data_IF_991571791567
#
_entry.id   IF_991571791567
#
_cell.length_a   1.000
_cell.length_b   1.000
_cell.length_c   1.000
_cell.angle_alpha   90.00
_cell.angle_beta   90.00
_cell.angle_gamma   90.00
#
_symmetry.space_group_name_H-M   'P 1'
#
loop_
_entity.id
_entity.type
_entity.pdbx_description
1 polymer ?
#
# COMPACT_ATOMS: atom_id res chain seq x y z
N UNK A 1 21.28 -47.61 -41.40
CA UNK A 1 21.49 -47.66 -39.74
C UNK A 1 20.08 -47.51 -38.88
N UNK A 2 19.85 -48.57 -38.49
CA UNK A 2 18.12 -48.34 -37.69
C UNK A 2 18.63 -48.23 -36.20
N UNK A 3 17.58 -46.62 -35.16
CA UNK A 3 18.26 -46.23 -34.00
C UNK A 3 16.79 -46.71 -33.19
N UNK A 4 17.06 -47.77 -32.95
CA UNK A 4 15.87 -47.65 -31.62
C UNK A 4 15.65 -46.70 -30.50
N UNK A 5 14.53 -46.21 -29.99
CA UNK A 5 14.30 -45.60 -29.44
C UNK A 5 14.04 -46.54 -27.70
N UNK A 6 15.02 -45.92 -26.86
CA UNK A 6 15.07 -46.36 -25.41
C UNK A 6 14.17 -46.25 -24.87
N UNK A 7 13.26 -47.18 -24.27
CA UNK A 7 11.80 -47.30 -23.47
C UNK A 7 12.47 -46.31 -21.89
N UNK A 8 11.98 -45.56 -21.60
CA UNK A 8 11.77 -45.30 -19.99
C UNK A 8 11.84 -45.76 -19.11
N UNK A 9 12.84 -46.87 -18.55
CA UNK A 9 12.24 -47.68 -17.22
C UNK A 9 12.04 -47.34 -16.44
N UNK A 10 10.54 -47.19 -15.86
CA UNK A 10 10.30 -46.23 -14.43
C UNK A 10 10.98 -47.44 -13.17
N UNK A 11 12.09 -46.86 -12.56
CA UNK A 11 12.78 -47.59 -11.29
C UNK A 11 11.93 -46.92 -10.24
N UNK A 12 10.82 -48.16 -9.41
CA UNK A 12 10.37 -48.08 -8.51
C UNK A 12 11.67 -48.23 -7.94
N UNK A 13 11.98 -47.27 -7.02
CA UNK A 13 13.01 -47.21 -6.06
C UNK A 13 12.39 -47.42 -4.55
N UNK A 14 12.39 -48.62 -4.00
CA UNK A 14 11.78 -49.09 -2.56
C UNK A 14 13.29 -48.70 -1.63
N UNK A 15 12.91 -47.35 -0.90
CA UNK A 15 14.73 -47.24 -0.08
C UNK A 15 13.30 -47.78 1.58
N UNK A 16 14.06 -48.82 1.61
CA UNK A 16 14.18 -49.02 3.35
C UNK A 16 14.75 -48.57 4.14
N UNK A 17 14.51 -47.25 4.73
CA UNK A 17 14.92 -46.67 5.74
C UNK A 17 15.01 -46.86 6.64
N UNK A 18 16.30 -47.74 7.35
CA UNK A 18 16.00 -48.04 8.98
C UNK A 18 16.64 -46.76 9.60
N UNK A 19 15.46 -45.75 10.74
CA UNK A 19 16.08 -45.06 11.21
C UNK A 19 16.58 -45.86 12.65
N UNK A 20 17.28 -44.91 13.45
CA UNK A 20 17.79 -45.47 14.47
C UNK A 20 17.38 -44.34 15.21
N UNK A 21 16.06 -44.59 16.19
CA UNK A 21 15.58 -43.92 17.24
C UNK A 21 16.61 -43.13 18.03
N UNK A 22 17.07 -41.82 18.34
CA UNK A 22 17.61 -40.89 19.22
C UNK A 22 16.67 -40.38 19.38
N UNK A 23 16.00 -40.58 20.70
CA UNK A 23 14.81 -39.84 21.90
C UNK A 23 15.89 -38.77 22.61
N UNK A 24 16.09 -37.33 22.31
CA UNK A 24 16.26 -36.78 22.91
C UNK A 24 15.11 -35.74 23.79
N UNK A 25 14.97 -35.91 24.88
CA UNK A 25 13.97 -35.59 25.64
C UNK A 25 15.06 -34.24 25.97
N UNK A 26 14.62 -33.25 25.70
CA UNK A 26 14.81 -31.80 26.08
C UNK A 26 13.87 -31.09 26.38
N UNK A 27 13.36 -30.84 28.21
CA UNK A 27 12.66 -30.42 28.98
C UNK A 27 12.91 -28.95 28.96
N UNK A 28 11.90 -28.44 28.18
CA UNK A 28 12.09 -26.67 28.71
C UNK A 28 11.45 -26.22 29.30
N UNK A 29 11.05 -25.68 30.36
CA UNK A 29 10.68 -24.75 31.18
C UNK A 29 9.63 -23.57 30.47
N UNK A 30 8.71 -23.44 30.71
CA UNK A 30 8.16 -22.28 30.16
C UNK A 30 8.13 -21.66 31.45
N UNK A 31 8.60 -20.49 31.27
CA UNK A 31 7.85 -19.06 32.14
C UNK A 31 6.90 -18.54 31.74
N UNK A 32 5.42 -18.64 32.23
CA UNK A 32 4.18 -17.87 31.93
C UNK A 32 4.60 -16.15 32.82
N UNK A 33 4.69 -14.91 31.87
CA UNK A 33 4.98 -14.03 32.22
C UNK A 33 3.65 -13.34 31.28
N UNK A 34 1.99 -13.35 32.07
CA UNK A 34 1.70 -12.20 31.93
C UNK A 34 1.51 -10.84 32.32
N UNK A 35 1.69 -10.30 30.93
CA UNK A 35 2.02 -8.90 30.64
C UNK A 35 0.84 -8.10 30.60
N UNK A 36 -0.32 -7.42 32.37
CA UNK A 36 -1.21 -6.42 31.43
C UNK A 36 -1.16 -5.35 30.85
N UNK A 37 -1.86 -5.23 30.35
CA UNK A 37 -2.54 -3.35 29.60
C UNK A 37 -2.02 -2.51 30.56
N UNK A 38 -1.05 -1.47 30.04
CA UNK A 38 -1.40 -0.20 30.55
C UNK A 38 -1.32 0.70 29.32
N UNK A 39 -2.42 0.91 28.52
CA UNK A 39 -2.76 1.94 27.36
C UNK A 39 -2.92 3.24 28.18
N UNK A 40 -1.63 4.30 28.07
CA UNK A 40 -2.43 5.98 28.89
C UNK A 40 -3.20 6.42 28.56
N UNK A 41 -4.23 6.50 29.21
CA UNK A 41 -5.38 7.73 28.64
C UNK A 41 -4.86 8.88 28.63
N UNK A 42 -5.23 9.97 27.71
CA UNK A 42 -5.23 11.54 28.06
C UNK A 42 -4.54 12.39 27.89
N UNK A 43 -4.19 13.14 27.10
CA UNK A 43 -3.38 14.28 26.90
C UNK A 43 -3.08 15.02 25.98
N UNK A 44 -4.10 15.36 24.76
CA UNK A 44 -4.22 16.27 23.82
C UNK A 44 -4.47 17.66 24.29
N UNK A 45 -3.38 18.60 24.40
CA UNK A 45 -3.99 19.61 24.81
C UNK A 45 -4.38 20.41 23.70
N UNK A 46 -5.67 20.54 24.06
CA UNK A 46 -6.64 21.28 22.94
C UNK A 46 -6.28 23.05 23.39
N UNK A 47 -5.11 23.38 22.87
CA UNK A 47 -4.81 24.78 22.27
C UNK A 47 -5.97 25.27 22.29
N UNK A 48 -7.06 25.68 22.18
CA UNK A 48 -8.05 26.91 21.89
C UNK A 48 -7.81 27.53 21.49
N UNK A 49 -6.83 28.05 19.99
CA UNK A 49 -6.74 28.71 18.97
C UNK A 49 -8.31 29.64 19.13
N UNK A 50 -8.65 31.06 20.10
CA UNK A 50 -9.74 31.32 20.19
C UNK A 50 -10.18 31.85 18.63
N UNK A 51 -11.22 31.42 18.04
CA UNK A 51 -11.72 31.68 17.20
C UNK A 51 -12.55 32.90 17.20
N UNK A 52 -11.76 34.13 16.73
CA UNK A 52 -12.49 35.35 16.42
C UNK A 52 -13.95 35.29 15.96
N UNK A 53 -15.01 35.83 16.71
CA UNK A 53 -16.17 35.64 16.09
C UNK A 53 -16.69 35.95 14.64
N UNK A 54 -17.16 34.52 14.25
CA UNK A 54 -17.59 34.98 13.12
C UNK A 54 -18.93 35.71 12.58
N UNK A 55 -18.44 37.07 12.27
CA UNK A 55 -19.54 38.08 12.33
C UNK A 55 -20.53 37.98 11.18
N UNK A 56 -21.76 36.94 10.97
CA UNK A 56 -22.78 36.44 9.81
C UNK A 56 -22.85 37.90 9.11
N UNK A 57 -21.76 38.30 7.69
CA UNK A 57 -22.30 38.91 6.82
C UNK A 57 -23.00 38.82 5.97
N UNK A 58 -24.09 38.92 5.48
CA UNK A 58 -24.69 38.32 4.21
C UNK A 58 -23.55 37.77 2.82
N UNK A 59 -23.38 37.43 2.32
CA UNK A 59 -23.00 36.76 1.25
C UNK A 59 -23.30 38.06 -0.09
N UNK A 60 -21.79 38.75 -0.10
CA UNK A 60 -21.71 39.72 -0.93
C UNK A 60 -21.24 39.15 -2.36
N UNK A 61 -22.52 39.46 -3.10
CA UNK A 61 -22.90 39.20 -4.76
C UNK A 61 -22.00 40.35 -5.20
N UNK A 62 -20.79 39.58 -5.95
CA UNK A 62 -20.11 40.44 -7.45
C UNK A 62 -20.83 39.79 -9.06
N UNK A 63 -21.42 40.52 -9.57
CA UNK A 63 -21.55 40.60 -10.68
C UNK A 63 -20.77 39.93 -11.60
N UNK A 64 -19.24 40.47 -11.65
CA UNK A 64 -18.58 40.60 -12.52
C UNK A 64 -17.22 40.63 -11.48
N UNK A 65 -16.15 40.06 -11.59
CA UNK A 65 -14.80 40.03 -11.05
C UNK A 65 -13.74 39.59 -12.18
N UNK A 66 -13.03 40.33 -12.34
CA UNK A 66 -11.38 40.79 -13.25
C UNK A 66 -10.57 39.85 -12.13
N UNK A 67 -9.63 38.98 -12.76
CA UNK A 67 -8.44 38.90 -12.08
C UNK A 67 -7.72 39.31 -12.59
N UNK A 68 -6.59 39.52 -12.11
CA UNK A 68 -5.26 40.21 -12.73
C UNK A 68 -4.55 39.28 -14.26
N UNK A 69 -4.98 37.85 -13.92
CA UNK A 69 -4.14 37.03 -15.03
C UNK A 69 -5.26 37.22 -16.19
N UNK A 70 -6.33 38.17 -15.80
CA UNK A 70 -6.47 38.21 -17.41
C UNK A 70 -8.45 37.07 -17.29
N UNK A 71 -8.53 36.40 -16.08
CA UNK A 71 -9.65 35.57 -15.77
C UNK A 71 -10.62 36.24 -15.28
N UNK A 72 -12.24 36.12 -16.24
CA UNK A 72 -13.57 37.01 -15.34
C UNK A 72 -14.41 36.13 -14.90
N UNK A 73 -14.78 36.13 -13.98
CA UNK A 73 -15.40 35.29 -12.93
C UNK A 73 -16.87 36.06 -12.98
N UNK A 74 -18.48 35.56 -13.05
CA UNK A 74 -19.57 36.16 -13.06
C UNK A 74 -19.95 35.53 -11.96
N UNK A 75 -20.86 36.29 -11.44
CA UNK A 75 -22.18 35.75 -9.77
C UNK A 75 -20.88 35.21 -9.06
N UNK A 76 -19.54 35.88 -8.63
CA UNK A 76 -19.66 35.16 -7.50
C UNK A 76 -19.75 35.54 -5.99
N UNK A 77 -19.70 34.83 -5.69
CA UNK A 77 -20.57 34.94 -3.88
C UNK A 77 -19.36 34.85 -2.85
N UNK A 78 -19.15 35.58 -2.10
CA UNK A 78 -18.08 35.65 -1.45
C UNK A 78 -18.17 35.14 -0.13
N UNK A 79 -17.94 34.00 0.31
CA UNK A 79 -18.33 33.25 1.60
C UNK A 79 -17.85 33.32 2.61
N UNK A 80 -16.44 33.41 2.26
CA UNK A 80 -15.46 33.62 3.82
C UNK A 80 -14.24 34.88 2.82
N UNK A 81 -13.98 36.00 4.12
CA UNK A 81 -12.73 36.98 4.09
C UNK A 81 -11.30 36.41 4.57
N UNK A 82 -10.40 35.49 3.55
CA UNK A 82 -9.27 34.87 4.51
C UNK A 82 -8.37 36.26 4.61
N UNK A 83 -7.65 36.17 5.75
CA UNK A 83 -5.63 36.70 5.46
C UNK A 83 -5.22 37.00 4.35
N UNK A 84 -5.25 36.06 3.38
CA UNK A 84 -4.50 36.26 2.22
C UNK A 84 -5.08 35.90 0.77
N UNK A 85 -6.67 36.26 1.08
CA UNK A 85 -7.32 36.07 0.15
C UNK A 85 -8.76 35.66 -0.06
N UNK A 86 -9.78 35.72 -0.83
CA UNK A 86 -11.13 35.52 -0.55
C UNK A 86 -11.55 33.84 -0.99
N UNK A 87 -12.59 33.31 -0.01
CA UNK A 87 -13.42 32.24 -0.20
C UNK A 87 -14.47 32.01 -0.98
N UNK A 88 -14.56 31.93 -2.58
CA UNK A 88 -15.36 32.51 -3.63
C UNK A 88 -16.43 31.10 -4.08
N UNK A 89 -17.39 31.38 -4.08
CA UNK A 89 -18.45 30.36 -4.77
C UNK A 89 -18.90 31.18 -6.16
N UNK A 90 -18.67 30.99 -7.59
CA UNK A 90 -19.00 30.73 -8.80
C UNK A 90 -20.07 29.46 -9.53
N UNK A 91 -21.05 29.81 -10.36
CA UNK A 91 -21.49 28.66 -11.45
C UNK A 91 -20.86 27.57 -11.23
N UNK A 92 -19.67 27.65 -12.24
CA UNK A 92 -18.57 26.72 -12.59
C UNK A 92 -17.83 26.07 -11.60
N UNK A 93 -17.69 26.41 -10.34
CA UNK A 93 -17.05 25.99 -8.74
C UNK A 93 -17.20 26.93 -7.66
N UNK A 94 -16.18 26.24 -6.50
CA UNK A 94 -16.02 26.93 -5.48
C UNK A 94 -14.79 26.79 -5.18
N UNK A 95 -13.98 28.18 -5.25
CA UNK A 95 -12.50 28.18 -4.91
C UNK A 95 -11.90 29.33 -3.95
N UNK A 96 -10.64 29.78 -3.83
CA UNK A 96 -9.74 30.21 -3.34
C UNK A 96 -9.43 31.54 -4.20
N UNK A 97 -9.25 32.62 -3.73
CA UNK A 97 -8.64 33.50 -4.86
C UNK A 97 -7.27 34.23 -3.89
N UNK A 98 -5.98 34.17 -4.19
CA UNK A 98 -5.10 34.85 -3.94
C UNK A 98 -5.43 36.27 -3.71
N UNK A 99 -5.18 36.88 -2.71
CA UNK A 99 -4.98 38.40 -2.72
C UNK A 99 -4.12 39.33 -3.81
N UNK A 100 -3.30 38.82 -4.59
CA UNK A 100 -1.92 38.68 -5.72
C UNK A 100 -3.08 38.87 -7.02
N UNK A 101 -4.04 38.32 -6.60
CA UNK A 101 -4.76 38.31 -8.24
C UNK A 101 -6.43 38.49 -8.27
N UNK A 102 -6.53 39.20 -6.81
CA UNK A 102 -7.50 40.16 -7.10
C UNK A 102 -6.94 41.45 -7.37
N UNK A 103 -8.47 42.40 -8.00
CA UNK A 103 -8.29 44.43 -8.55
C UNK A 103 -7.75 44.48 -7.15
N UNK A 104 -7.59 46.03 -7.59
CA UNK A 104 -6.94 46.83 -6.21
C UNK A 104 -8.25 47.12 -5.68
N UNK A 105 -9.61 47.19 -6.21
CA UNK A 105 -10.82 47.88 -6.12
C UNK A 105 -11.25 46.81 -4.52
N UNK A 106 -11.61 45.65 -5.23
CA UNK A 106 -11.26 44.46 -4.05
C UNK A 106 -10.68 44.03 -3.04
N UNK A 107 -9.33 44.08 -3.23
CA UNK A 107 -8.64 44.51 -2.65
C UNK A 107 -8.63 45.32 -1.33
N UNK A 108 -8.68 46.91 -1.24
CA UNK A 108 -9.20 47.44 -0.88
C UNK A 108 -10.91 47.43 0.29
N UNK A 109 -11.69 47.25 -0.63
CA UNK A 109 -13.27 46.81 -0.62
C UNK A 109 -12.69 45.72 1.00
N UNK A 110 -12.19 44.75 0.77
CA UNK A 110 -12.26 43.75 1.85
C UNK A 110 -10.67 43.77 2.93
N UNK A 111 -9.70 45.16 3.12
CA UNK A 111 -8.69 45.38 3.70
C UNK A 111 -7.54 44.14 3.23
N UNK A 112 -7.58 43.81 2.02
CA UNK A 112 -6.48 42.52 1.86
C UNK A 112 -4.76 43.76 1.25
N UNK A 113 -4.94 44.33 1.41
CA UNK A 113 -3.47 45.75 1.46
C UNK A 113 -2.47 45.80 2.40
N UNK A 114 -3.38 44.62 3.57
CA UNK A 114 -2.35 44.74 5.03
C UNK A 114 -0.72 43.88 4.39
N UNK A 115 0.14 44.11 5.31
CA UNK A 115 1.55 43.77 5.26
C UNK A 115 1.22 42.21 5.67
N UNK A 116 0.69 41.88 6.57
CA UNK A 116 -0.21 40.98 7.02
C UNK A 116 -0.63 39.83 6.40
N UNK A 117 -1.43 40.60 5.20
CA UNK A 117 -1.82 39.27 4.08
C UNK A 117 -1.38 39.05 3.23
N UNK A 118 0.35 39.70 3.06
CA UNK A 118 1.40 39.61 2.01
C UNK A 118 1.87 38.17 2.41
N UNK A 119 2.33 38.54 4.37
CA UNK A 119 2.87 37.46 4.76
C UNK A 119 2.46 36.16 5.14
N UNK A 120 0.99 35.97 5.06
CA UNK A 120 0.15 34.56 5.67
C UNK A 120 0.26 34.15 4.26
N UNK A 121 -0.12 35.19 2.89
CA UNK A 121 0.10 33.81 1.70
C UNK A 121 1.39 33.76 1.49
N UNK A 122 3.01 34.65 1.87
CA UNK A 122 4.17 33.90 1.65
C UNK A 122 4.33 32.27 2.44
N UNK A 123 3.33 32.38 3.87
CA UNK A 123 3.75 31.34 4.86
C UNK A 123 3.16 30.06 4.02
N UNK A 124 1.61 30.79 3.49
CA UNK A 124 1.20 29.34 2.80
C UNK A 124 1.68 28.46 1.86
N UNK A 125 2.73 29.44 0.77
CA UNK A 125 3.18 28.79 -0.18
C UNK A 125 4.62 28.50 0.54
N UNK A 126 5.48 28.62 1.11
CA UNK A 126 6.06 27.73 2.15
C UNK A 126 5.39 26.46 2.42
N UNK A 127 4.74 26.61 2.85
CA UNK A 127 3.77 25.08 3.54
C UNK A 127 3.36 24.15 2.36
N UNK A 128 3.20 24.87 1.14
CA UNK A 128 2.31 24.11 0.06
C UNK A 128 3.81 23.65 -0.32
N UNK A 129 4.73 24.29 -0.86
CA UNK A 129 5.98 24.03 -1.46
C UNK A 129 7.00 23.12 -0.59
N UNK A 130 6.52 23.25 0.62
CA UNK A 130 7.46 22.39 1.94
C UNK A 130 6.54 20.57 1.75
N UNK A 131 5.09 20.91 1.60
CA UNK A 131 4.45 19.58 1.90
C UNK A 131 4.37 18.83 0.16
N UNK A 132 4.42 19.70 -0.46
CA UNK A 132 4.74 19.24 -2.08
C UNK A 132 6.33 18.05 -2.34
N UNK A 133 7.34 18.95 -1.61
CA UNK A 133 8.70 18.61 -1.60
C UNK A 133 8.79 16.82 -0.54
N UNK A 134 7.73 17.26 0.66
CA UNK A 134 7.38 16.06 1.14
C UNK A 134 6.99 14.95 0.25
N UNK A 135 5.86 14.99 -0.08
CA UNK A 135 4.94 14.58 -1.28
C UNK A 135 6.43 13.45 -2.28
N UNK A 136 7.09 14.83 -2.80
CA UNK A 136 8.45 14.02 -3.53
C UNK A 136 9.05 13.50 -2.98
N UNK A 137 9.67 13.39 -1.87
CA UNK A 137 10.73 12.48 -1.55
C UNK A 137 10.10 11.71 -0.92
N UNK A 138 8.91 11.50 -0.75
CA UNK A 138 8.08 10.03 -0.33
C UNK A 138 8.28 9.20 -1.45
N UNK A 139 8.30 9.79 -2.49
CA UNK A 139 8.09 9.29 -3.70
C UNK A 139 9.15 8.39 -4.39
N UNK A 140 10.25 9.34 -3.85
CA UNK A 140 11.66 9.01 -3.96
C UNK A 140 12.01 7.92 -3.58
N UNK A 141 11.81 7.81 -1.81
CA UNK A 141 11.72 6.24 -0.96
C UNK A 141 11.68 5.29 -1.99
N UNK A 142 10.88 5.08 -2.55
CA UNK A 142 9.93 4.00 -3.97
C UNK A 142 10.76 2.90 -4.19
N UNK A 143 11.91 3.55 -5.17
CA UNK A 143 12.58 2.89 -5.95
C UNK A 143 13.85 2.09 -5.14
N UNK A 144 14.31 2.36 -3.81
CA UNK A 144 15.42 1.77 -2.87
C UNK A 144 14.80 0.52 -2.70
N UNK A 145 13.61 1.21 -2.44
CA UNK A 145 12.76 -0.13 -1.33
C UNK A 145 12.38 -1.64 -2.24
N UNK A 146 11.96 -1.21 -3.66
CA UNK A 146 11.34 -1.99 -4.60
C UNK A 146 13.05 -2.56 -5.09
N UNK A 147 13.89 -1.79 -5.55
CA UNK A 147 15.69 -2.22 -5.82
C UNK A 147 16.15 -3.49 -4.82
N UNK A 148 15.57 -3.14 -3.28
CA UNK A 148 16.32 -3.99 -2.28
C UNK A 148 15.30 -5.35 -2.60
N UNK A 149 13.78 -5.35 -2.32
CA UNK A 149 13.01 -6.63 -2.76
C UNK A 149 14.01 -7.33 -3.70
N UNK A 150 14.09 -6.73 -5.05
CA UNK A 150 14.15 -7.12 -6.29
C UNK A 150 15.54 -7.94 -6.20
N UNK A 151 16.35 -7.30 -5.22
CA UNK A 151 17.57 -8.00 -4.74
C UNK A 151 17.98 -9.26 -4.11
N UNK A 152 16.72 -9.24 -3.08
CA UNK A 152 16.85 -10.17 -2.11
C UNK A 152 16.62 -11.38 -2.73
N UNK A 153 15.37 -11.44 -3.87
CA UNK A 153 14.31 -12.40 -4.36
C UNK A 153 15.59 -12.61 -5.35
N UNK A 154 16.58 -12.41 -6.33
CA UNK A 154 17.21 -12.72 -7.40
C UNK A 154 18.32 -13.22 -6.23
N UNK A 155 18.56 -12.71 -5.16
CA UNK A 155 19.95 -13.56 -3.86
C UNK A 155 19.30 -14.82 -3.26
N UNK A 156 18.45 -14.88 -2.82
CA UNK A 156 17.25 -16.54 -3.29
C UNK A 156 17.46 -17.15 -4.42
N UNK A 157 16.88 -16.75 -5.34
CA UNK A 157 17.05 -17.36 -6.16
C UNK A 157 18.46 -18.22 -6.89
N UNK A 158 19.79 -17.11 -6.48
CA UNK A 158 20.67 -17.87 -6.93
C UNK A 158 20.87 -18.94 -5.57
N UNK A 159 20.92 -18.59 -4.28
CA UNK A 159 21.02 -19.83 -3.53
C UNK A 159 20.34 -21.19 -3.82
N UNK A 160 19.18 -21.10 -4.26
CA UNK A 160 18.44 -22.28 -4.83
C UNK A 160 18.71 -22.94 -5.64
N UNK A 161 19.21 -22.50 -6.95
CA UNK A 161 19.94 -22.95 -7.86
C UNK A 161 21.24 -23.66 -7.35
N UNK A 162 21.80 -23.20 -6.43
CA UNK A 162 22.81 -24.24 -6.17
C UNK A 162 22.56 -25.30 -5.13
N UNK A 163 21.60 -25.19 -4.48
CA UNK A 163 21.27 -26.18 -3.90
C UNK A 163 20.99 -27.34 -4.55
N UNK A 164 19.69 -27.38 -5.76
CA UNK A 164 19.27 -28.45 -6.59
C UNK A 164 20.69 -28.60 -7.38
N UNK A 165 21.78 -27.66 -7.68
CA UNK A 165 22.60 -28.34 -8.91
C UNK A 165 23.30 -29.45 -7.90
N UNK A 166 23.59 -29.38 -6.54
CA UNK A 166 24.07 -30.30 -5.43
C UNK A 166 23.04 -32.02 -5.22
N UNK A 167 21.73 -31.60 -5.51
CA UNK A 167 20.56 -32.69 -5.37
C UNK A 167 20.51 -33.55 -6.36
N UNK A 168 21.80 -33.00 -7.63
CA UNK A 168 21.86 -34.66 -8.63
C UNK A 168 20.42 -34.61 -9.55
N UNK A 169 19.59 -33.79 -9.50
CA UNK A 169 18.45 -33.69 -10.30
C UNK A 169 18.59 -33.28 -11.88
N UNK A 170 18.19 -34.07 -12.26
CA UNK A 170 18.08 -34.76 -13.80
C UNK A 170 17.69 -33.41 -14.94
N UNK A 171 18.64 -33.51 -15.73
CA UNK A 171 18.06 -32.17 -16.82
C UNK A 171 16.52 -31.59 -16.75
N UNK A 172 15.65 -32.67 -17.14
CA UNK A 172 14.32 -32.15 -17.21
C UNK A 172 13.51 -31.91 -15.67
N UNK A 173 14.42 -32.06 -14.52
CA UNK A 173 13.53 -31.89 -13.22
C UNK A 173 14.32 -30.24 -13.07
N UNK A 174 15.14 -30.31 -13.80
CA UNK A 174 15.61 -28.86 -13.45
C UNK A 174 14.97 -27.73 -14.41
N UNK A 175 14.57 -28.04 -15.54
CA UNK A 175 13.72 -27.40 -16.71
C UNK A 175 12.51 -27.05 -16.48
N UNK A 176 11.48 -28.41 -15.69
CA UNK A 176 10.58 -28.40 -15.10
C UNK A 176 10.54 -27.17 -13.53
N UNK A 177 11.63 -27.07 -12.94
CA UNK A 177 11.43 -26.50 -11.70
C UNK A 177 12.09 -25.07 -12.22
N UNK A 178 12.61 -24.15 -13.14
CA UNK A 178 12.93 -23.14 -13.34
C UNK A 178 11.76 -22.92 -14.13
N UNK A 179 10.71 -23.18 -14.89
CA UNK A 179 9.55 -23.15 -15.19
C UNK A 179 8.97 -22.84 -14.51
N UNK A 180 8.65 -23.42 -13.02
CA UNK A 180 7.60 -22.93 -11.92
C UNK A 180 8.30 -21.82 -11.18
N UNK A 181 9.48 -22.01 -11.17
CA UNK A 181 9.68 -20.44 -10.06
C UNK A 181 9.99 -19.62 -11.47
N UNK A 182 10.48 -19.46 -12.33
CA UNK A 182 9.80 -18.00 -13.39
C UNK A 182 8.64 -17.75 -13.12
N UNK A 183 7.30 -18.75 -13.23
CA UNK A 183 5.97 -18.67 -13.12
C UNK A 183 5.54 -17.66 -11.74
N UNK A 184 6.24 -18.19 -10.96
CA UNK A 184 5.78 -17.86 -9.49
C UNK A 184 6.32 -16.57 -8.71
N UNK A 185 7.63 -15.97 -9.61
CA UNK A 185 8.12 -14.54 -9.44
C UNK A 185 7.30 -13.80 -10.72
N UNK A 186 6.61 -14.11 -11.79
CA UNK A 186 5.95 -13.48 -12.44
C UNK A 186 4.82 -12.91 -11.89
N UNK A 187 3.85 -14.32 -11.28
CA UNK A 187 2.51 -13.91 -10.78
C UNK A 187 3.32 -13.03 -9.12
N UNK A 188 4.35 -13.26 -8.42
CA UNK A 188 4.66 -12.13 -7.15
C UNK A 188 4.47 -10.74 -8.05
N UNK A 189 5.26 -10.60 -9.00
CA UNK A 189 5.39 -8.99 -9.35
C UNK A 189 3.90 -8.86 -9.82
N UNK A 190 2.68 -8.91 -9.96
CA UNK A 190 2.31 -9.41 -10.39
C UNK A 190 0.93 -8.93 -9.71
N UNK A 191 0.91 -9.48 -8.25
CA UNK A 191 0.07 -9.42 -7.36
C UNK A 191 1.09 -8.00 -6.64
N UNK A 192 1.77 -7.67 -6.23
CA UNK A 192 2.47 -6.76 -6.08
C UNK A 192 1.93 -5.28 -6.77
N UNK A 193 2.06 -5.39 -8.06
CA UNK A 193 1.33 -4.43 -9.34
C UNK A 193 -0.19 -4.00 -9.31
N UNK A 194 -0.90 -5.35 -8.40
CA UNK A 194 -2.15 -5.03 -8.39
C UNK A 194 -2.47 -4.38 -6.65
N UNK A 195 -1.66 -4.74 -5.83
CA UNK A 195 -1.88 -4.01 -4.46
C UNK A 195 -1.43 -2.52 -4.61
N UNK A 196 0.39 -2.13 -5.52
CA UNK A 196 0.05 -1.00 -5.69
C UNK A 196 -1.04 -0.22 -6.55
N UNK A 197 -1.67 -0.77 -7.15
CA UNK A 197 -2.51 0.23 -8.30
C UNK A 197 -4.30 -0.11 -7.30
N UNK A 198 -3.87 -0.36 -6.18
CA UNK A 198 -5.18 -0.58 -5.13
C UNK A 198 -4.90 0.54 -4.15
N UNK A 199 -3.56 0.80 -4.22
CA UNK A 199 -3.24 2.17 -3.44
C UNK A 199 -2.55 1.67 -2.00
N UNK A 200 -2.46 0.39 -2.19
CA UNK A 200 -1.77 -0.36 -0.76
C UNK A 200 -0.54 0.15 -0.58
N UNK A 201 0.01 0.79 0.66
CA UNK A 201 1.29 0.72 1.08
C UNK A 201 2.28 0.04 0.81
N UNK A 202 3.75 0.07 0.51
CA UNK A 202 4.69 -0.91 0.23
C UNK A 202 5.17 -1.56 1.09
N UNK A 203 5.17 -0.75 2.32
CA UNK A 203 5.37 -1.85 3.64
C UNK A 203 4.43 -2.86 3.60
N UNK A 204 3.25 -2.68 3.83
CA UNK A 204 2.28 -3.76 3.37
C UNK A 204 2.65 -4.64 2.50
N UNK A 205 2.69 -4.03 1.39
CA UNK A 205 3.27 -4.89 0.30
C UNK A 205 4.38 -6.12 0.39
N UNK A 206 5.43 -5.45 0.76
CA UNK A 206 6.72 -5.88 1.33
C UNK A 206 6.60 -7.20 2.71
N UNK A 207 5.33 -6.69 3.19
CA UNK A 207 5.20 -7.98 4.75
C UNK A 207 4.23 -9.24 4.11
N UNK A 208 3.38 -9.04 3.12
CA UNK A 208 2.99 -9.31 2.85
C UNK A 208 3.91 -10.67 1.40
N UNK A 209 4.43 -10.37 0.95
CA UNK A 209 5.70 -11.02 0.25
C UNK A 209 6.63 -11.79 0.90
N UNK A 210 7.18 -11.21 2.36
CA UNK A 210 7.91 -12.07 2.96
C UNK A 210 7.00 -13.02 3.21
N UNK A 211 6.23 -13.03 4.01
CA UNK A 211 4.68 -13.79 4.71
C UNK A 211 4.78 -15.24 3.41
N UNK A 212 4.41 -14.39 2.43
CA UNK A 212 4.19 -15.17 1.05
C UNK A 212 5.43 -16.24 1.32
N UNK A 213 6.72 -16.05 1.10
CA UNK A 213 7.90 -16.51 0.79
C UNK A 213 8.29 -17.67 1.77
N UNK A 214 7.44 -17.56 3.12
CA UNK A 214 7.90 -17.83 4.53
C UNK A 214 6.85 -19.00 4.69
N UNK A 215 5.97 -19.05 3.33
CA UNK A 215 4.45 -19.90 3.24
C UNK A 215 3.91 -19.54 4.75
N UNK A 216 3.60 -18.46 5.38
CA UNK A 216 2.55 -17.90 5.53
C UNK A 216 1.72 -16.95 5.61
N UNK A 217 0.23 -16.73 6.18
CA UNK A 217 -0.61 -16.30 5.50
C UNK A 217 -0.58 -15.07 6.66
N UNK A 218 -1.12 -13.92 6.44
CA UNK A 218 -1.24 -12.80 6.84
C UNK A 218 -2.81 -12.14 6.76
N UNK A 219 -2.95 -11.04 7.56
CA UNK A 219 -4.61 -10.98 7.86
C UNK A 219 -4.34 -9.79 6.82
N UNK A 220 -5.48 -9.35 5.64
CA UNK A 220 -5.78 -8.81 5.25
C UNK A 220 -4.77 -8.79 3.33
N UNK A 221 -3.95 -9.93 3.79
CA UNK A 221 -2.86 -10.37 2.24
C UNK A 221 -4.09 -10.68 0.99
N UNK A 222 -3.86 -9.93 0.00
CA UNK A 222 -4.70 -10.27 -1.07
C UNK A 222 -4.70 -11.61 -1.53
N UNK A 223 -6.02 -12.44 -2.02
CA UNK A 223 -6.08 -13.71 -2.75
C UNK A 223 -4.66 -14.01 -3.45
N UNK A 224 -4.36 -13.20 -4.42
CA UNK A 224 -2.90 -13.70 -5.23
C UNK A 224 -1.51 -13.90 -4.33
N UNK A 225 -1.63 -13.52 -3.28
CA UNK A 225 -0.20 -13.74 -1.98
C UNK A 225 -0.96 -14.64 -1.70
N UNK A 226 -2.24 -15.00 -0.96
CA UNK A 226 -2.41 -16.26 -0.08
C UNK A 226 -2.02 -17.61 -1.20
N UNK A 227 -2.55 -17.54 -2.72
CA UNK A 227 -2.04 -18.84 -3.16
C UNK A 227 -0.72 -18.86 -3.50
N UNK A 228 0.00 -17.52 -3.63
CA UNK A 228 1.65 -18.14 -3.67
C UNK A 228 1.85 -18.56 -2.09
N UNK A 229 1.33 -18.36 -0.45
CA UNK A 229 2.20 -18.78 0.02
C UNK A 229 1.62 -20.15 0.36
N UNK A 230 0.48 -20.56 -0.07
CA UNK A 230 -0.25 -21.87 0.60
C UNK A 230 -0.52 -22.70 -0.85
N UNK A 231 -0.36 -22.28 -2.09
CA UNK A 231 -0.80 -22.87 -3.03
C UNK A 231 -2.02 -22.44 -3.44
N UNK A 232 -2.61 -23.27 -4.51
CA UNK A 232 -4.31 -23.25 -5.36
C UNK A 232 -4.96 -24.04 -4.27
N UNK A 233 -6.34 -23.68 -3.47
CA UNK A 233 -6.97 -24.17 -2.84
C UNK A 233 -7.83 -25.46 -3.61
N UNK A 234 -7.99 -26.37 -2.52
CA UNK A 234 -8.48 -27.43 -3.12
C UNK A 234 -10.30 -27.21 -3.59
N UNK A 235 -10.66 -26.86 -3.05
CA UNK A 235 -12.26 -26.38 -3.05
C UNK A 235 -12.26 -24.67 -2.43
N UNK A 236 -13.19 -24.23 -3.53
CA UNK A 236 -13.44 -22.74 -3.30
C UNK A 236 -14.98 -22.64 -3.04
N UNK A 237 -15.64 -21.98 -2.14
CA UNK A 237 -16.69 -22.01 -1.11
C UNK A 237 -17.07 -20.51 -1.41
N UNK A 238 -17.45 -20.49 -2.34
CA UNK A 238 -18.41 -18.48 -3.22
C UNK A 238 -19.51 -18.54 -2.85
N UNK A 239 -19.97 -17.59 -1.24
CA UNK A 239 -21.35 -17.57 -1.32
C UNK A 239 -21.82 -16.66 -1.89
N UNK A 240 -23.00 -16.55 -2.64
CA UNK A 240 -23.33 -16.16 -3.74
C UNK A 240 -24.10 -14.59 -3.42
N UNK A 241 -24.22 -14.39 -2.14
CA UNK A 241 -24.61 -12.95 -1.47
C UNK A 241 -23.44 -11.92 -0.80
N UNK A 242 -22.58 -12.90 -0.08
CA UNK A 242 -21.40 -11.94 0.29
C UNK A 242 -20.31 -12.01 -0.48
N UNK A 243 -19.59 -10.63 -0.55
CA UNK A 243 -18.23 -10.71 -1.15
C UNK A 243 -17.36 -11.55 -0.44
N UNK A 244 -17.64 -12.59 0.10
CA UNK A 244 -16.93 -13.73 1.38
C UNK A 244 -16.84 -15.09 0.04
N UNK A 245 -16.01 -15.18 0.56
CA UNK A 245 -15.24 -17.17 -0.25
C UNK A 245 -13.93 -17.33 1.14
N UNK A 246 -14.84 -18.95 1.28
CA UNK A 246 -13.76 -19.67 1.88
C UNK A 246 -12.93 -20.56 1.08
N UNK A 247 -11.56 -20.66 1.61
CA UNK A 247 -10.51 -21.43 0.54
C UNK A 247 -10.53 -22.58 1.35
N UNK A 248 -10.59 -23.85 1.08
CA UNK A 248 -10.51 -25.29 1.77
C UNK A 248 -8.80 -25.67 1.21
N UNK A 249 -8.29 -25.82 1.83
CA UNK A 249 -6.25 -26.51 2.22
C UNK A 249 -6.34 -27.44 2.53
N UNK A 250 -5.91 -28.60 2.31
CA UNK A 250 -5.53 -29.85 3.28
C UNK A 250 -4.88 -29.25 4.79
N UNK A 251 -4.67 -28.07 4.63
CA UNK A 251 -3.99 -27.54 6.26
C UNK A 251 -5.07 -26.93 7.14
N UNK A 252 -5.88 -26.17 6.43
CA UNK A 252 -6.93 -25.32 7.22
C UNK A 252 -8.10 -24.83 6.10
N UNK A 253 -8.76 -23.80 6.66
CA UNK A 253 -9.56 -22.99 5.95
C UNK A 253 -9.41 -21.33 5.55
N UNK A 254 -9.55 -21.14 4.65
CA UNK A 254 -8.65 -19.62 4.71
C UNK A 254 -9.68 -18.46 4.53
N UNK A 255 -10.92 -17.83 5.10
CA UNK A 255 -12.01 -17.04 4.74
C UNK A 255 -11.25 -15.34 4.16
N UNK A 256 -11.57 -15.36 3.00
CA UNK A 256 -11.29 -13.99 2.42
C UNK A 256 -12.69 -13.24 2.10
N UNK A 257 -12.43 -12.03 2.36
CA UNK A 257 -13.50 -11.02 2.14
C UNK A 257 -12.82 -10.04 1.29
N UNK A 258 -13.92 -9.74 0.38
CA UNK A 258 -13.33 -8.56 -1.27
C UNK A 258 -11.83 -8.85 -1.45
N UNK A 259 -11.50 -10.34 -1.77
CA UNK A 259 -10.18 -10.32 -2.13
C UNK A 259 -9.37 -10.62 -1.25
N UNK A 260 -9.77 -10.21 -0.08
CA UNK A 260 -8.31 -10.42 1.31
C UNK A 260 -8.60 -11.13 2.15
N UNK A 261 -7.49 -11.87 2.47
CA UNK A 261 -7.59 -12.84 4.04
C UNK A 261 -7.90 -11.96 5.28
N UNK A 262 -9.03 -12.66 6.02
CA UNK A 262 -9.65 -11.97 7.00
C UNK A 262 -9.87 -13.08 7.88
N UNK A 263 -9.19 -14.11 7.90
CA UNK A 263 -9.32 -15.28 8.62
C UNK A 263 -8.63 -16.58 7.78
N UNK A 264 -7.51 -17.44 8.96
CA UNK A 264 -7.06 -18.41 8.12
C UNK A 264 -6.44 -19.52 10.00
#
# INVERSE_FOLDING_TARGET
MKIQPRTCQTFRLVATIALPCVTVLLAVAVPAQSVCAQQPAAGSPTAAAAAAPAATARPDVLRELKLTDGRVLRNVVVREVLADGLKVSHPDGGGRIDAGLLPPDIRSRYRLDTPEAAAAAQDRRRQEDAEAQRVLDSQRGYPEIVLMLRRDILEQAAVRRTEMAQCGASACERDRFERSRIAFFDSMLTAVQDAESAGVRPETCLAWTRAALERRLAIGMPAAFARLAWGEPSHIVAESTSSRQEWKYDRGVVSLENGAVVTY
#
